data_IF_875467576393
#
_entry.id   IF_875467576393
#
_cell.length_a   1.000
_cell.length_b   1.000
_cell.length_c   1.000
_cell.angle_alpha   90.00
_cell.angle_beta   90.00
_cell.angle_gamma   90.00
#
_symmetry.space_group_name_H-M   'P 1'
#
loop_
_entity.id
_entity.type
_entity.pdbx_description
1 polymer ?
#
# COMPACT_ATOMS: atom_id res chain seq x y z
N UNK A 1 5.92 -0.66 27.23
CA UNK A 1 6.81 -1.17 26.10
C UNK A 1 6.20 -2.17 25.71
N UNK A 2 5.04 -2.50 24.34
CA UNK A 2 4.59 -3.59 24.15
C UNK A 2 4.60 -3.20 22.31
N UNK A 3 5.24 -4.53 21.52
CA UNK A 3 5.12 -4.27 20.33
C UNK A 3 3.55 -4.73 19.76
N UNK A 4 3.17 -4.82 18.87
CA UNK A 4 2.81 -4.44 17.37
C UNK A 4 1.95 -3.27 16.89
N UNK A 5 2.69 -2.07 16.14
CA UNK A 5 1.84 -1.43 15.37
C UNK A 5 2.60 -1.51 13.91
N UNK A 6 2.17 -2.53 12.61
CA UNK A 6 2.60 -2.34 11.58
C UNK A 6 1.68 -2.50 10.32
N UNK A 7 0.58 -2.48 10.53
CA UNK A 7 -0.30 -2.41 9.42
C UNK A 7 -1.22 -1.18 9.17
N UNK A 8 -0.26 0.02 8.88
CA UNK A 8 -0.51 1.22 8.78
C UNK A 8 0.53 1.50 7.04
N UNK A 9 1.63 0.77 7.65
CA UNK A 9 3.28 1.15 6.49
C UNK A 9 2.74 0.27 5.09
N UNK A 10 2.07 -1.27 5.10
CA UNK A 10 2.34 -1.62 4.55
C UNK A 10 0.60 -1.32 3.57
N UNK A 11 -0.08 -0.51 4.05
CA UNK A 11 -1.23 -0.17 3.54
C UNK A 11 -0.71 1.12 2.60
N UNK A 12 0.72 1.59 2.87
CA UNK A 12 0.99 3.01 1.75
C UNK A 12 1.88 2.61 0.40
N UNK A 13 2.25 1.19 1.10
CA UNK A 13 3.62 0.30 0.29
C UNK A 13 1.88 -0.02 -1.04
N UNK A 14 0.83 -0.77 -1.15
CA UNK A 14 0.47 -1.33 -1.77
C UNK A 14 -0.61 0.27 -2.67
N UNK A 15 -0.46 0.92 -2.17
CA UNK A 15 -1.29 2.73 -2.23
C UNK A 15 -0.51 3.06 -3.42
N UNK A 16 0.77 3.05 -3.25
CA UNK A 16 1.74 3.54 -4.18
C UNK A 16 2.48 2.38 -5.41
N UNK A 17 2.34 0.91 -5.10
CA UNK A 17 1.99 0.21 -6.44
C UNK A 17 0.85 0.44 -7.25
N UNK A 18 -0.50 0.32 -6.20
CA UNK A 18 -1.79 0.44 -7.32
C UNK A 18 -1.64 1.71 -8.16
N UNK A 19 -1.04 3.04 -8.00
CA UNK A 19 -0.94 3.88 -8.75
C UNK A 19 0.00 3.82 -9.54
N UNK A 20 1.63 3.30 -9.22
CA UNK A 20 2.15 2.67 -10.37
C UNK A 20 1.93 1.82 -11.51
N UNK A 21 1.44 0.86 -10.77
CA UNK A 21 0.44 0.15 -11.96
C UNK A 21 -0.54 0.85 -13.14
N UNK A 22 -1.21 1.84 -12.24
CA UNK A 22 -1.94 2.77 -13.16
C UNK A 22 -1.76 3.87 -14.01
N UNK A 23 -0.90 4.24 -13.62
CA UNK A 23 -0.35 6.11 -13.97
C UNK A 23 0.88 5.40 -15.03
N UNK A 24 1.90 4.18 -14.82
CA UNK A 24 3.09 3.96 -15.54
C UNK A 24 2.70 2.87 -16.29
N UNK A 25 2.26 1.51 -15.43
CA UNK A 25 2.06 0.22 -16.30
C UNK A 25 1.15 -0.19 -17.35
N UNK A 26 0.33 0.54 -17.47
CA UNK A 26 -0.91 0.16 -18.24
C UNK A 26 -0.78 1.34 -19.37
N UNK A 27 -0.77 1.16 -20.93
CA UNK A 27 -0.43 -0.48 -21.31
C UNK A 27 1.01 -0.82 -21.10
N UNK A 28 1.52 -2.07 -20.52
CA UNK A 28 2.46 -2.63 -19.72
C UNK A 28 3.35 -3.06 -21.18
N UNK A 29 3.72 -1.78 -21.84
CA UNK A 29 4.36 -1.70 -23.23
C UNK A 29 6.25 -0.72 -23.46
N UNK A 30 6.94 -1.96 -22.99
CA UNK A 30 8.13 -0.89 -22.75
C UNK A 30 9.41 -1.91 -23.98
N UNK A 31 9.90 -0.79 -24.30
CA UNK A 31 11.11 -1.69 -25.08
C UNK A 31 12.09 -2.54 -24.50
N UNK A 32 12.18 -1.74 -23.29
CA UNK A 32 13.38 -2.18 -22.76
C UNK A 32 13.42 -2.31 -21.12
N UNK A 33 13.85 -2.92 -20.22
CA UNK A 33 14.20 -2.68 -18.91
C UNK A 33 14.46 -1.57 -18.11
N UNK A 34 16.05 -0.60 -19.27
CA UNK A 34 15.75 0.27 -19.10
C UNK A 34 15.22 1.26 -19.34
N UNK A 35 14.25 1.56 -20.36
CA UNK A 35 13.43 2.30 -20.39
C UNK A 35 12.84 2.57 -19.30
N UNK A 36 11.58 1.39 -19.04
CA UNK A 36 11.37 0.88 -17.84
C UNK A 36 11.19 1.76 -16.94
N UNK A 37 12.97 1.29 -16.28
CA UNK A 37 13.78 2.06 -15.04
C UNK A 37 13.88 3.65 -14.90
N UNK A 38 14.02 3.93 -16.32
CA UNK A 38 14.25 5.19 -15.99
C UNK A 38 12.51 6.01 -16.02
N UNK A 39 11.59 5.25 -16.75
CA UNK A 39 10.04 6.03 -16.51
C UNK A 39 9.73 5.85 -15.12
N UNK A 40 9.76 5.13 -14.55
CA UNK A 40 9.75 4.93 -13.19
C UNK A 40 10.10 6.21 -12.08
N UNK A 41 11.85 5.97 -12.43
CA UNK A 41 12.31 7.26 -11.68
C UNK A 41 12.03 8.49 -11.90
N UNK A 42 11.51 9.04 -13.54
CA UNK A 42 10.54 10.07 -13.52
C UNK A 42 9.52 10.20 -12.88
N UNK A 43 8.95 9.54 -13.19
CA UNK A 43 7.35 9.02 -12.50
C UNK A 43 7.66 9.80 -10.69
N UNK A 44 8.20 9.05 -10.10
CA UNK A 44 8.73 9.27 -8.77
C UNK A 44 9.09 10.52 -8.30
N UNK A 45 10.22 11.07 -9.09
CA UNK A 45 10.39 12.63 -9.07
C UNK A 45 9.44 13.53 -9.32
N UNK A 46 8.61 13.66 -10.35
CA UNK A 46 7.06 14.37 -10.14
C UNK A 46 6.25 14.21 -9.89
N UNK A 47 6.41 12.91 -8.76
CA UNK A 47 5.37 13.27 -7.41
C UNK A 47 5.83 13.85 -6.01
N UNK A 48 7.13 13.22 -6.18
CA UNK A 48 8.02 14.57 -5.01
C UNK A 48 7.57 15.32 -5.05
N UNK A 49 7.95 15.97 -6.63
CA UNK A 49 7.58 17.69 -6.51
C UNK A 49 6.64 17.86 -5.88
N UNK A 50 5.51 17.37 -6.29
CA UNK A 50 3.86 17.53 -5.72
C UNK A 50 3.44 16.80 -4.86
N UNK A 51 4.10 16.68 -3.75
CA UNK A 51 3.62 15.70 -3.16
C UNK A 51 1.95 15.67 -2.44
N UNK A 52 1.12 14.72 -2.77
CA UNK A 52 -0.17 14.83 -2.17
C UNK A 52 -0.10 14.13 -1.23
N UNK A 53 -0.40 15.21 -0.17
CA UNK A 53 -0.65 14.09 1.55
C UNK A 53 -1.44 13.11 1.72
N UNK A 54 -1.12 12.06 2.05
CA UNK A 54 -1.71 11.10 2.28
C UNK A 54 -2.38 11.23 3.91
N UNK A 55 -3.77 11.20 3.66
CA UNK A 55 -4.44 10.90 5.01
C UNK A 55 -4.70 10.13 5.55
N UNK A 56 -3.88 9.46 6.83
CA UNK A 56 -4.08 8.33 7.60
C UNK A 56 -5.20 8.30 8.05
N UNK A 57 -6.02 7.21 7.64
CA UNK A 57 -7.86 6.97 8.59
C UNK A 57 -7.59 5.81 8.77
N UNK A 58 -5.96 4.84 8.81
CA UNK A 58 -6.19 4.02 9.59
C UNK A 58 -5.72 3.65 11.10
N UNK A 59 -6.82 3.23 11.90
CA UNK A 59 -6.60 3.59 13.55
C UNK A 59 -6.26 2.21 13.83
N UNK A 60 -6.11 2.60 15.41
CA UNK A 60 -6.23 1.06 16.37
C UNK A 60 -7.12 0.36 16.40
N UNK A 61 -8.02 1.26 16.43
CA UNK A 61 -9.78 0.26 16.18
C UNK A 61 -9.80 -0.23 15.56
N UNK A 62 -9.68 0.08 14.07
CA UNK A 62 -9.70 -0.66 12.39
C UNK A 62 -8.42 -1.62 12.58
N UNK A 63 -7.22 -1.63 12.85
CA UNK A 63 -6.13 -2.83 13.24
C UNK A 63 -7.11 -3.58 14.08
N UNK A 64 -7.51 -3.61 15.59
CA UNK A 64 -8.25 -4.47 15.96
C UNK A 64 -9.36 -4.97 15.09
N UNK A 65 -10.15 -4.56 14.90
CA UNK A 65 -11.62 -5.43 13.90
C UNK A 65 -10.49 -6.02 12.98
N UNK A 66 -9.94 -5.81 12.34
CA UNK A 66 -9.49 -6.44 11.62
C UNK A 66 -8.49 -7.58 11.83
N UNK A 67 -8.05 -7.45 12.92
CA UNK A 67 -7.01 -8.63 13.11
C UNK A 67 -7.36 -9.21 14.91
N UNK A 68 -8.03 -8.95 15.09
CA UNK A 68 -8.98 -9.55 16.46
C UNK A 68 -9.19 -10.78 16.15
N UNK A 69 -8.51 -11.87 17.06
CA UNK A 69 -8.97 -13.21 17.47
C UNK A 69 -10.09 -14.00 17.07
N UNK A 70 -10.81 -14.30 16.33
CA UNK A 70 -11.87 -15.03 15.96
C UNK A 70 -12.33 -15.20 17.38
N UNK A 71 -13.20 -14.36 18.06
CA UNK A 71 -14.10 -14.96 19.07
C UNK A 71 -14.92 -16.71 18.82
N UNK A 72 -14.60 -17.54 20.45
CA UNK A 72 -14.32 -19.02 20.05
C UNK A 72 -15.95 -19.49 19.86
N UNK A 73 -16.55 -18.42 19.81
CA UNK A 73 -18.11 -18.88 18.96
C UNK A 73 -18.38 -19.34 17.97
N UNK A 74 -17.11 -18.95 17.14
CA UNK A 74 -17.15 -19.54 15.31
C UNK A 74 -16.51 -21.05 15.56
N UNK A 75 -16.00 -21.38 16.45
CA UNK A 75 -15.57 -22.65 16.71
C UNK A 75 -16.49 -23.68 17.33
N UNK A 76 -17.24 -22.95 18.22
CA UNK A 76 -18.53 -23.84 18.88
C UNK A 76 -19.76 -24.12 17.94
N UNK A 77 -19.95 -23.58 16.56
CA UNK A 77 -20.50 -23.79 15.57
C UNK A 77 -20.44 -24.72 14.38
N UNK A 78 -19.14 -25.25 14.80
CA UNK A 78 -18.61 -26.29 13.58
C UNK A 78 -19.04 -27.44 13.95
#
# INVERSE_FOLDING_TARGET
MAAAPRASWLDQVEIIFSKVQRDVLVPNDFPSVFVLQQTLMSYFDEINEHPKPVRWTYTKAKMLAKFAPASEEQERAA
#
